data_IF_431696926781
#
_entry.id   IF_431696926781
#
_cell.length_a   1.000
_cell.length_b   1.000
_cell.length_c   1.000
_cell.angle_alpha   90.00
_cell.angle_beta   90.00
_cell.angle_gamma   90.00
#
_symmetry.space_group_name_H-M   'P 1'
#
loop_
_entity.id
_entity.type
_entity.pdbx_description
1 polymer ?
#
# COMPACT_ATOMS: atom_id res chain seq x y z
N UNK A 1 -16.04 -2.78 -4.22
CA UNK A 1 -14.77 -2.44 -3.56
C UNK A 1 -13.88 -3.71 -3.79
N UNK A 2 -12.82 -2.99 -4.29
CA UNK A 2 -11.38 -3.87 -4.72
C UNK A 2 -10.83 -4.76 -3.83
N UNK A 3 -11.07 -5.15 -2.43
CA UNK A 3 -10.76 -6.18 -0.97
C UNK A 3 -9.09 -5.99 -0.77
N UNK A 4 -8.44 -4.51 -1.11
CA UNK A 4 -7.48 -4.82 -1.12
C UNK A 4 -6.91 -4.08 0.11
N UNK A 5 -7.58 -2.80 0.70
CA UNK A 5 -7.58 -1.61 1.55
C UNK A 5 -7.95 -2.08 3.17
N UNK A 6 -7.40 -2.84 4.59
CA UNK A 6 -8.46 -3.26 5.07
C UNK A 6 -8.11 -2.24 6.49
N UNK A 7 -8.47 -1.02 7.05
CA UNK A 7 -8.24 -0.57 8.21
C UNK A 7 -7.94 -0.62 9.37
N UNK A 8 -8.30 -1.83 9.66
CA UNK A 8 -8.19 -2.45 11.03
C UNK A 8 -6.65 -3.01 11.15
N UNK A 9 -6.46 -4.43 10.01
CA UNK A 9 -5.29 -4.44 9.87
C UNK A 9 -4.35 -3.65 9.70
N UNK A 10 -4.46 -2.52 8.86
CA UNK A 10 -3.13 -1.48 8.31
C UNK A 10 -2.81 -0.60 9.47
N UNK A 11 -4.01 -0.78 11.15
CA UNK A 11 -3.52 0.35 12.18
C UNK A 11 -2.79 -0.83 12.62
N UNK A 12 -3.02 -2.27 12.59
CA UNK A 12 -2.58 -3.29 13.83
C UNK A 12 -1.01 -3.16 13.00
N UNK A 13 -0.58 -3.09 11.99
CA UNK A 13 0.46 -3.57 11.05
C UNK A 13 1.37 -1.82 11.17
N UNK A 14 0.77 -0.82 11.43
CA UNK A 14 1.59 0.56 10.94
C UNK A 14 1.13 1.27 12.49
N UNK A 15 1.62 1.06 13.47
CA UNK A 15 1.86 2.07 15.01
C UNK A 15 1.56 2.98 14.82
N UNK A 16 2.41 3.31 14.20
CA UNK A 16 3.20 4.92 13.88
C UNK A 16 1.54 5.73 13.67
N UNK A 17 1.22 5.33 12.18
CA UNK A 17 0.02 5.38 12.13
C UNK A 17 -1.33 5.66 12.65
N UNK A 18 -1.75 4.85 13.93
CA UNK A 18 -2.45 4.61 15.22
C UNK A 18 -1.95 5.49 16.14
N UNK A 19 -0.86 5.82 16.50
CA UNK A 19 0.05 6.75 17.28
C UNK A 19 -0.56 8.25 16.84
N UNK A 20 -0.28 8.45 15.64
CA UNK A 20 -0.66 9.54 15.08
C UNK A 20 -1.99 9.89 14.71
N UNK A 21 -3.70 8.58 14.99
CA UNK A 21 -4.62 9.32 15.09
C UNK A 21 -5.61 9.54 13.43
N UNK A 22 -4.95 9.68 12.63
CA UNK A 22 -5.33 9.96 11.50
C UNK A 22 -5.97 8.77 10.62
N UNK A 23 -6.85 9.37 10.09
CA UNK A 23 -7.37 8.39 8.54
C UNK A 23 -7.02 7.49 8.33
N UNK A 24 -6.67 6.35 8.21
CA UNK A 24 -5.66 4.88 7.87
C UNK A 24 -5.57 5.02 6.28
N UNK A 25 -7.08 5.25 5.80
CA UNK A 25 -7.30 5.27 4.17
C UNK A 25 -6.45 6.57 3.65
N UNK A 26 -6.53 7.70 3.80
CA UNK A 26 -6.19 8.85 3.55
C UNK A 26 -4.50 8.89 3.94
N UNK A 27 -4.41 8.24 5.32
CA UNK A 27 -3.00 8.24 5.30
C UNK A 27 -2.18 7.23 3.71
N UNK A 28 -2.22 5.85 3.88
CA UNK A 28 -2.58 4.85 2.47
C UNK A 28 -2.42 5.34 1.60
N UNK A 29 -3.45 6.41 0.96
CA UNK A 29 -3.24 7.26 -0.49
C UNK A 29 -2.42 8.25 -0.81
N UNK A 30 -2.15 8.76 0.56
CA UNK A 30 -1.31 10.49 0.19
C UNK A 30 0.00 9.82 0.69
N UNK A 31 0.60 8.96 1.37
CA UNK A 31 1.71 8.77 1.56
C UNK A 31 2.60 6.88 1.91
N UNK A 32 1.36 6.39 2.16
CA UNK A 32 1.49 5.14 2.88
C UNK A 32 1.96 3.83 1.70
N UNK A 33 1.35 4.11 0.12
CA UNK A 33 1.84 3.53 -0.48
C UNK A 33 2.85 3.57 -1.36
N UNK A 34 3.35 4.91 -1.19
CA UNK A 34 4.77 5.45 -1.77
C UNK A 34 5.92 5.12 -0.61
N UNK A 35 5.53 4.62 0.84
CA UNK A 35 6.65 4.18 1.80
C UNK A 35 6.68 3.08 1.36
N UNK A 36 5.81 2.17 0.22
CA UNK A 36 5.55 0.66 0.03
C UNK A 36 5.03 0.01 1.37
N UNK A 37 3.95 0.68 2.01
CA UNK A 37 3.21 0.07 2.92
C UNK A 37 2.52 -0.85 2.05
N UNK A 38 1.87 -1.81 2.77
CA UNK A 38 1.07 -2.95 2.51
C UNK A 38 -0.75 -2.39 2.63
N UNK A 39 -1.29 -2.30 1.92
CA UNK A 39 -2.52 -2.11 2.09
C UNK A 39 -3.91 -2.68 2.92
N UNK A 40 -3.17 -3.84 3.02
CA UNK A 40 -3.77 -5.04 3.76
C UNK A 40 -3.78 -6.13 3.03
N UNK A 41 -4.27 -7.40 4.13
CA UNK A 41 -3.80 -8.63 4.24
C UNK A 41 -3.70 -9.41 2.83
N UNK A 42 -4.31 -8.51 1.54
CA UNK A 42 -4.58 -9.36 0.72
C UNK A 42 -3.38 -8.58 -0.53
N UNK A 43 -2.82 -7.58 -0.32
CA UNK A 43 -1.82 -7.29 -1.08
C UNK A 43 -0.51 -6.55 -0.56
N UNK A 44 0.65 -7.69 -0.73
CA UNK A 44 1.48 -7.51 -0.19
C UNK A 44 3.03 -6.30 -1.36
N UNK A 45 2.83 -5.05 -0.49
CA UNK A 45 3.47 -4.51 -1.46
C UNK A 45 5.21 -4.46 -1.87
N UNK A 46 5.86 -5.23 -0.73
CA UNK A 46 7.29 -5.31 -0.67
C UNK A 46 7.44 -6.65 -2.07
N UNK A 47 6.73 -7.65 -1.62
CA UNK A 47 6.89 -9.27 -2.40
C UNK A 47 6.17 -8.46 -3.86
N UNK A 48 5.25 -8.04 -4.23
CA UNK A 48 4.84 -7.43 -5.83
C UNK A 48 6.11 -6.74 -5.92
N UNK A 49 6.64 -5.71 -5.96
CA UNK A 49 8.04 -5.07 -5.86
C UNK A 49 9.15 -5.77 -6.11
N UNK A 50 9.48 -6.79 -5.68
CA UNK A 50 10.70 -7.81 -5.47
C UNK A 50 10.45 -8.39 -6.87
N UNK A 51 9.38 -8.84 -7.15
CA UNK A 51 8.94 -9.80 -8.47
C UNK A 51 9.01 -8.80 -9.61
N UNK A 52 9.01 -7.55 -9.44
CA UNK A 52 8.81 -6.60 -10.48
C UNK A 52 10.07 -5.38 -10.58
N UNK A 53 11.20 -5.84 -10.70
CA UNK A 53 12.45 -4.58 -10.37
C UNK A 53 11.99 -3.36 -11.21
N UNK A 54 10.90 -3.70 -12.21
CA UNK A 54 10.96 -2.91 -13.34
C UNK A 54 10.09 -1.49 -13.01
N UNK A 55 9.48 -1.90 -12.10
CA UNK A 55 9.16 -0.82 -10.85
C UNK A 55 9.94 0.73 -10.58
N UNK A 56 11.22 -0.23 -10.47
CA UNK A 56 12.35 1.53 -10.04
C UNK A 56 12.56 2.28 -11.21
N UNK A 57 12.47 1.95 -12.99
CA UNK A 57 12.54 2.46 -13.79
C UNK A 57 10.94 3.44 -14.05
N UNK A 58 9.35 2.86 -13.41
CA UNK A 58 8.76 3.47 -13.82
C UNK A 58 8.36 4.76 -12.75
N UNK A 59 8.98 4.69 -11.62
CA UNK A 59 8.97 5.27 -10.63
C UNK A 59 7.18 5.61 -10.18
N UNK A 60 6.52 4.22 -10.19
CA UNK A 60 5.65 3.48 -9.65
C UNK A 60 5.67 2.70 -8.07
N UNK A 61 4.69 2.91 -6.97
CA UNK A 61 4.50 1.95 -6.29
C UNK A 61 4.12 0.98 -6.48
N UNK A 62 4.74 0.08 -5.86
CA UNK A 62 3.42 -1.44 -6.26
C UNK A 62 2.13 -1.32 -6.47
N UNK A 63 1.81 -0.79 -5.71
CA UNK A 63 -0.04 -0.21 -5.00
C UNK A 63 -0.36 0.59 -7.11
N UNK A 64 -0.07 1.53 -6.94
CA UNK A 64 -0.27 2.39 -8.34
C UNK A 64 -0.26 1.05 -9.54
N UNK A 65 1.01 0.56 -9.83
CA UNK A 65 1.45 -0.49 -10.69
C UNK A 65 0.19 -1.53 -10.86
N UNK A 66 -0.05 -2.04 -9.55
CA UNK A 66 -1.16 -3.13 -9.61
C UNK A 66 -2.64 -2.29 -10.25
N UNK A 67 -2.70 -1.46 -9.85
CA UNK A 67 -4.33 -1.03 -10.30
C UNK A 67 -4.31 -0.30 -11.71
N UNK A 68 -2.77 -0.13 -12.59
CA UNK A 68 -3.25 0.42 -13.77
C UNK A 68 -2.97 -0.67 -14.70
N UNK A 69 -2.36 -1.31 -14.11
CA UNK A 69 -1.76 -3.35 -14.62
C UNK A 69 -3.75 -4.30 -14.42
N UNK A 70 -4.19 -3.84 -13.53
CA UNK A 70 -5.53 -4.82 -13.46
C UNK A 70 -6.87 -3.44 -13.44
N UNK A 71 -7.18 -2.80 -14.35
CA UNK A 71 -8.41 -2.14 -14.44
C UNK A 71 -8.87 -2.77 -15.73
#
# INVERSE_FOLDING_TARGET
>A
ASGLFDPVWYLENYPDVRAAGVDPALHFARYGHREGRSPGPNFDSARYRAERPELDATGLSAFQHFIQENR
#
